data_IF_215848354977
#
_entry.id   IF_215848354977
#
_cell.length_a   1.000
_cell.length_b   1.000
_cell.length_c   1.000
_cell.angle_alpha   90.00
_cell.angle_beta   90.00
_cell.angle_gamma   90.00
#
_symmetry.space_group_name_H-M   'P 1'
#
loop_
_entity.id
_entity.type
_entity.pdbx_description
1 polymer ?
#
# COMPACT_ATOMS: atom_id res chain seq x y z
N UNK A 1 21.97 3.36 11.88
CA UNK A 1 21.25 2.30 11.89
C UNK A 1 19.83 3.31 11.36
N UNK A 2 19.34 3.49 10.34
CA UNK A 2 18.48 4.02 9.32
C UNK A 2 17.58 3.14 9.39
N UNK A 3 16.46 2.95 10.66
CA UNK A 3 15.42 1.87 9.93
C UNK A 3 14.67 2.63 8.85
N UNK A 4 14.00 1.63 7.68
CA UNK A 4 13.19 1.46 6.51
C UNK A 4 12.22 2.09 7.16
N UNK A 5 11.76 3.07 6.53
CA UNK A 5 10.64 4.49 7.14
C UNK A 5 9.77 3.39 7.51
N UNK A 6 9.09 2.11 6.99
CA UNK A 6 7.64 1.22 6.89
C UNK A 6 8.06 0.82 8.39
N UNK A 7 8.83 0.46 8.36
CA UNK A 7 8.74 -0.44 10.25
C UNK A 7 8.65 0.33 11.43
N UNK A 8 8.33 1.62 10.86
CA UNK A 8 7.60 2.53 11.99
C UNK A 8 6.37 2.80 12.33
N UNK A 9 5.74 2.31 11.47
CA UNK A 9 4.06 2.04 10.97
C UNK A 9 3.52 0.69 11.82
N UNK A 10 4.34 -0.68 12.25
CA UNK A 10 4.25 -1.95 12.16
C UNK A 10 3.18 -1.82 13.71
N UNK A 11 4.18 -0.77 14.96
CA UNK A 11 2.90 -0.62 15.80
C UNK A 11 1.67 -0.63 15.70
N UNK A 12 1.36 0.80 14.66
CA UNK A 12 0.13 0.83 14.79
C UNK A 12 -0.61 -0.26 13.55
N UNK A 13 -0.21 -0.95 12.48
CA UNK A 13 -0.90 -2.07 12.19
C UNK A 13 -1.59 -2.50 12.91
N UNK A 14 -0.74 -3.36 13.98
CA UNK A 14 -0.71 -4.09 15.05
C UNK A 14 -2.37 -3.57 15.93
N UNK A 15 -2.50 -2.39 16.34
CA UNK A 15 -3.35 -1.88 16.92
C UNK A 15 -4.56 -1.94 15.95
N UNK A 16 -4.64 -1.26 15.27
CA UNK A 16 -5.61 -1.10 14.14
C UNK A 16 -6.00 -2.46 13.47
N UNK A 17 -5.81 -3.57 13.48
CA UNK A 17 -6.14 -5.00 13.36
C UNK A 17 -6.31 -5.13 14.59
N UNK A 18 -6.39 -4.84 15.69
CA UNK A 18 -7.23 -5.55 17.01
C UNK A 18 -8.96 -4.86 17.11
N UNK A 19 -9.36 -3.80 16.32
CA UNK A 19 -10.13 -3.08 16.54
C UNK A 19 -11.38 -3.92 15.44
N UNK A 20 -12.43 -4.54 16.19
CA UNK A 20 -13.37 -5.68 15.73
C UNK A 20 -13.92 -5.10 14.24
N UNK A 21 -14.46 -3.19 14.97
CA UNK A 21 -15.74 -2.77 13.88
C UNK A 21 -14.61 -2.67 12.82
N UNK A 22 -13.42 -2.48 12.86
CA UNK A 22 -12.46 -2.34 11.47
C UNK A 22 -12.10 -3.43 10.69
N UNK A 23 -12.08 -3.43 9.02
CA UNK A 23 -11.12 -4.68 8.45
C UNK A 23 -10.30 -4.04 7.85
N UNK A 24 -9.08 -4.74 8.61
CA UNK A 24 -7.83 -3.73 8.01
C UNK A 24 -6.72 -4.22 7.26
N UNK A 25 -6.42 -4.23 5.99
CA UNK A 25 -5.25 -4.95 5.34
C UNK A 25 -4.29 -3.77 4.80
N UNK A 26 -2.96 -4.24 4.68
CA UNK A 26 -1.88 -3.52 4.70
C UNK A 26 -1.39 -4.39 3.39
N UNK A 27 -1.36 -3.25 2.22
CA UNK A 27 -0.89 -3.37 0.75
C UNK A 27 0.56 -3.36 0.93
N UNK A 28 1.64 -4.21 0.72
CA UNK A 28 2.96 -4.31 0.99
C UNK A 28 3.44 -4.09 -1.02
N UNK A 29 4.04 -3.15 -1.10
CA UNK A 29 4.95 -3.58 -2.84
C UNK A 29 6.32 -2.85 -2.31
N UNK A 30 7.18 -3.39 -3.20
CA UNK A 30 8.53 -3.44 -3.22
C UNK A 30 9.09 -4.35 -4.64
N UNK A 31 9.94 -3.30 -5.39
CA UNK A 31 10.26 -3.73 -6.99
C UNK A 31 11.14 -4.90 -6.86
N UNK A 32 11.94 -4.65 -5.40
CA UNK A 32 13.23 -5.46 -5.22
C UNK A 32 12.61 -6.87 -4.17
N UNK A 33 13.46 -7.86 -4.13
CA UNK A 33 13.30 -8.83 -2.98
C UNK A 33 13.54 -8.69 -2.16
N UNK A 34 14.09 -7.72 -1.33
CA UNK A 34 14.88 -7.02 0.02
C UNK A 34 13.09 -7.53 0.73
N UNK A 35 12.34 -7.60 0.31
CA UNK A 35 11.51 -7.61 1.87
C UNK A 35 11.24 -8.96 2.24
N UNK A 36 11.72 -10.40 1.95
CA UNK A 36 11.69 -11.45 1.87
C UNK A 36 12.46 -11.85 3.54
N UNK A 37 13.33 -11.36 3.56
CA UNK A 37 14.32 -11.31 5.47
C UNK A 37 13.71 -10.80 6.17
N UNK A 38 12.80 -9.61 6.38
CA UNK A 38 12.00 -9.21 6.98
C UNK A 38 10.50 -9.82 7.27
N UNK A 39 10.21 -10.26 6.70
CA UNK A 39 8.58 -11.18 7.18
C UNK A 39 8.14 -11.55 8.55
N UNK A 40 9.04 -12.23 9.47
CA UNK A 40 9.04 -12.12 10.60
C UNK A 40 8.34 -11.01 11.18
N UNK A 41 8.51 -9.74 11.12
CA UNK A 41 8.01 -8.75 11.82
C UNK A 41 6.53 -7.92 11.63
N UNK A 42 6.15 -8.66 10.55
CA UNK A 42 4.68 -8.51 10.00
C UNK A 42 4.09 -9.15 10.40
N UNK A 43 4.49 -9.96 11.45
CA UNK A 43 3.26 -10.56 12.58
C UNK A 43 1.97 -9.56 13.42
N UNK A 44 1.00 -10.33 13.55
CA UNK A 44 -0.12 -9.41 14.39
C UNK A 44 -0.97 -8.33 13.35
N UNK A 45 -0.93 -8.42 12.13
CA UNK A 45 -2.06 -7.51 11.37
C UNK A 45 -2.16 -8.77 9.88
N UNK A 46 -3.12 -8.30 9.14
CA UNK A 46 -3.24 -8.60 7.66
C UNK A 46 -2.47 -7.74 7.02
N UNK A 47 -1.97 -8.81 6.25
CA UNK A 47 -1.21 -8.01 4.87
C UNK A 47 -0.89 -8.61 3.53
N UNK A 48 -1.15 -8.03 2.75
CA UNK A 48 -0.69 -8.60 1.64
C UNK A 48 0.24 -8.20 0.35
N UNK A 49 1.08 -9.02 -0.40
CA UNK A 49 2.06 -8.61 -1.41
C UNK A 49 1.79 -8.71 -2.75
N UNK A 50 1.75 -7.30 -3.59
CA UNK A 50 0.75 -7.67 -4.46
C UNK A 50 2.65 -7.85 -5.66
N UNK A 51 3.77 -7.38 -5.36
CA UNK A 51 5.13 -7.89 -5.94
C UNK A 51 5.03 -8.77 -6.98
N UNK A 52 4.15 -9.67 -7.21
CA UNK A 52 4.06 -10.91 -8.06
C UNK A 52 4.13 -10.50 -9.96
N UNK A 53 3.72 -8.96 -10.16
CA UNK A 53 3.21 -8.45 -11.32
C UNK A 53 4.49 -8.44 -11.95
N UNK A 54 4.92 -9.19 -12.83
CA UNK A 54 6.54 -9.36 -12.96
C UNK A 54 6.24 -8.60 -14.73
N UNK A 55 5.41 -7.85 -14.88
CA UNK A 55 5.07 -7.10 -16.02
C UNK A 55 6.12 -5.95 -15.89
N UNK A 56 7.15 -6.09 -17.52
CA UNK A 56 8.04 -5.31 -17.96
C UNK A 56 7.52 -4.39 -18.30
N UNK A 57 7.18 -3.21 -17.44
CA UNK A 57 6.48 -1.69 -18.31
C UNK A 57 7.55 -1.06 -18.78
N UNK A 58 7.40 -1.01 -20.26
CA UNK A 58 8.10 0.13 -20.80
C UNK A 58 8.25 1.45 -20.64
N UNK A 59 9.44 1.84 -20.13
CA UNK A 59 10.92 2.45 -19.91
C UNK A 59 10.19 3.93 -20.03
N UNK A 60 8.91 4.32 -20.82
CA UNK A 60 8.47 5.80 -21.12
C UNK A 60 8.15 6.45 -20.46
N UNK A 61 7.06 5.55 -19.55
CA UNK A 61 5.78 6.42 -18.50
C UNK A 61 6.50 6.53 -17.43
N UNK A 62 6.03 8.11 -16.72
CA UNK A 62 6.09 8.05 -15.45
C UNK A 62 5.53 6.81 -14.64
N UNK A 63 6.71 6.13 -13.69
CA UNK A 63 6.68 5.14 -12.65
C UNK A 63 5.11 4.64 -12.99
N UNK A 64 5.60 3.23 -13.65
CA UNK A 64 4.25 2.26 -14.33
C UNK A 64 3.23 1.93 -13.09
N UNK A 65 2.53 2.42 -13.78
CA UNK A 65 1.21 2.53 -13.07
C UNK A 65 0.88 0.66 -12.86
N UNK A 66 0.52 0.62 -11.91
CA UNK A 66 -0.01 -0.67 -11.05
C UNK A 66 -0.98 -1.28 -11.06
N UNK A 67 -1.74 -1.38 -12.44
CA UNK A 67 -3.09 -1.73 -12.70
C UNK A 67 -3.59 -2.94 -11.89
N UNK A 68 -2.71 -3.91 -11.26
CA UNK A 68 -2.63 -4.46 -10.17
C UNK A 68 -3.57 -4.69 -9.01
N UNK A 69 -2.78 -3.49 -8.35
CA UNK A 69 -2.50 -2.92 -7.10
C UNK A 69 -4.32 -2.31 -7.36
N UNK A 70 -4.38 -1.70 -8.73
CA UNK A 70 -5.97 -0.73 -8.49
C UNK A 70 -7.30 -1.59 -8.99
N UNK A 71 -6.61 -2.97 -9.70
CA UNK A 71 -7.85 -3.44 -9.33
C UNK A 71 -8.28 -4.32 -7.88
N UNK A 72 -7.12 -4.62 -7.58
CA UNK A 72 -7.66 -5.06 -6.02
C UNK A 72 -8.07 -4.34 -5.51
N UNK A 73 -7.91 -2.98 -5.31
CA UNK A 73 -8.97 -2.19 -4.28
C UNK A 73 -9.99 -1.75 -5.13
N UNK A 74 -10.25 -1.46 -6.47
CA UNK A 74 -11.53 -1.75 -6.92
C UNK A 74 -12.03 -3.17 -6.43
N UNK A 75 -12.10 -4.05 -6.60
CA UNK A 75 -12.73 -5.09 -6.04
C UNK A 75 -13.03 -4.85 -5.12
N UNK A 76 -11.74 -4.88 -3.84
CA UNK A 76 -12.62 -5.43 -2.41
C UNK A 76 -13.03 -3.90 -1.65
N UNK A 77 -13.64 -3.14 -2.09
CA UNK A 77 -14.35 -2.22 -2.29
C UNK A 77 -14.03 -1.48 -0.80
N UNK A 78 -13.09 -1.25 -0.16
CA UNK A 78 -12.36 -0.27 1.01
C UNK A 78 -12.95 1.29 1.33
N UNK A 79 -13.73 1.34 2.02
CA UNK A 79 -14.27 2.68 2.39
C UNK A 79 -13.37 3.68 2.76
N UNK A 80 -11.77 3.37 2.93
CA UNK A 80 -10.94 4.64 3.47
C UNK A 80 -9.52 3.43 3.07
N UNK A 81 -9.20 4.63 2.01
CA UNK A 81 -7.86 3.94 1.64
C UNK A 81 -6.93 4.81 2.46
N UNK A 82 -5.67 4.72 2.98
CA UNK A 82 -4.61 4.99 3.19
C UNK A 82 -3.06 4.57 2.85
N UNK A 83 -2.62 6.14 2.31
CA UNK A 83 -1.54 6.15 1.42
C UNK A 83 -0.60 6.97 1.99
N UNK A 84 0.68 5.95 1.71
CA UNK A 84 2.08 6.71 2.21
C UNK A 84 2.83 7.07 1.24
N UNK A 85 3.47 8.20 0.86
CA UNK A 85 4.40 8.65 0.00
C UNK A 85 2.86 9.03 -1.88
N UNK A 86 4.17 10.26 -2.08
CA UNK A 86 2.93 10.47 -3.56
C UNK A 86 3.96 10.58 -4.59
N UNK A 87 4.81 9.84 -4.46
CA UNK A 87 5.93 9.44 -5.39
C UNK A 87 5.49 8.46 -6.68
N UNK A 88 4.48 7.58 -6.52
CA UNK A 88 4.06 6.53 -6.87
C UNK A 88 3.07 7.14 -8.05
N UNK A 89 2.74 7.08 -9.32
CA UNK A 89 1.59 7.46 -10.62
C UNK A 89 0.23 6.46 -9.79
N UNK A 90 0.55 5.27 -9.38
CA UNK A 90 -0.34 4.54 -8.53
C UNK A 90 -0.83 5.31 -7.48
N UNK A 91 -0.54 5.73 -6.71
CA UNK A 91 -1.40 6.26 -5.70
C UNK A 91 -2.69 7.55 -5.96
N UNK A 92 -2.09 8.03 -7.11
CA UNK A 92 -2.84 9.32 -7.56
C UNK A 92 -3.99 8.86 -8.25
N UNK A 93 -3.95 7.35 -9.04
CA UNK A 93 -4.90 6.53 -9.82
C UNK A 93 -5.42 5.99 -8.66
N UNK A 94 -5.29 5.50 -7.84
CA UNK A 94 -6.09 5.41 -6.48
C UNK A 94 -6.96 5.97 -5.75
N UNK A 95 -6.33 7.17 -5.39
CA UNK A 95 -7.40 8.27 -4.96
C UNK A 95 -8.17 8.74 -5.98
N UNK A 96 -8.53 9.01 -6.86
CA UNK A 96 -8.87 9.15 -7.87
C UNK A 96 -10.09 8.21 -8.02
N UNK A 97 -9.68 6.87 -8.14
CA UNK A 97 -10.75 5.94 -8.22
C UNK A 97 -11.84 6.10 -6.69
N UNK A 98 -10.98 5.70 -5.36
CA UNK A 98 -12.07 6.19 -4.67
C UNK A 98 -12.74 7.33 -4.85
N UNK A 99 -12.46 8.16 -4.80
CA UNK A 99 -13.16 9.89 -5.13
C UNK A 99 -14.23 9.30 -6.44
N UNK A 100 -14.22 8.35 -7.04
CA UNK A 100 -15.22 8.51 -8.64
C UNK A 100 -16.53 7.21 -7.31
N UNK A 101 -15.94 6.56 -6.61
CA UNK A 101 -16.86 5.98 -5.68
C UNK A 101 -17.52 6.85 -4.41
N UNK A 102 -17.33 7.75 -4.49
CA UNK A 102 -17.49 8.48 -2.72
C UNK A 102 -16.77 8.08 -1.58
N UNK A 103 -15.95 7.66 -1.68
CA UNK A 103 -14.94 7.16 -0.56
C UNK A 103 -14.04 7.49 -0.38
N UNK A 104 -13.21 7.51 0.69
CA UNK A 104 -12.15 8.46 1.35
C UNK A 104 -10.80 8.02 1.36
N UNK A 105 -9.75 8.72 1.03
CA UNK A 105 -8.57 8.45 0.87
C UNK A 105 -7.66 9.62 1.84
N UNK A 106 -6.58 8.78 2.25
CA UNK A 106 -5.88 9.49 3.12
C UNK A 106 -4.24 9.49 2.52
N UNK A 107 -4.21 10.57 2.48
CA UNK A 107 -2.62 10.55 1.76
C UNK A 107 -1.50 11.22 2.71
N UNK A 108 -0.24 10.40 3.46
CA UNK A 108 0.54 10.92 4.30
C UNK A 108 1.53 10.91 3.48
N UNK A 109 2.60 12.32 3.60
CA UNK A 109 3.70 13.20 3.20
C UNK A 109 4.38 12.50 4.12
N UNK A 110 5.59 12.41 3.48
CA UNK A 110 6.95 11.53 3.91
C UNK A 110 7.68 13.37 4.32
N UNK A 111 7.37 14.10 5.42
CA UNK A 111 7.81 15.29 4.99
C UNK A 111 9.89 14.81 5.83
N UNK A 112 10.60 15.16 4.67
CA UNK A 112 11.96 15.22 5.13
C UNK A 112 12.91 15.45 5.39
#
# INVERSE_FOLDING_TARGET
MISHQIHYFIPIYRELSKIKDISFTVIYYSKEHHIRDEWNSFEGYHWINLSKSNRKFPKFFLNAIRIDILKYIWKEKYDIIWIHGYYATTNWVAIILQSINKRVSLLRTEDV
#
